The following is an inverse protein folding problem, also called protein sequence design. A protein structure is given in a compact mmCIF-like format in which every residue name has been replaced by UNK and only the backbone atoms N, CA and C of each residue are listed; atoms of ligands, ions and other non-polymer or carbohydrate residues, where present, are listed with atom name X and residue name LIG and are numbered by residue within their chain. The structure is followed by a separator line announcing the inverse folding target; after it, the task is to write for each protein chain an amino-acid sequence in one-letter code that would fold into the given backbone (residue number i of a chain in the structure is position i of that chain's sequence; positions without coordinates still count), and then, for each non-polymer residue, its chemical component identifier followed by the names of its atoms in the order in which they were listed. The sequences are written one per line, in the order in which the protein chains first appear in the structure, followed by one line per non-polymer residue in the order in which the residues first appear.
data_IF_772138279904
#
_entry.id   IF_772138279904
#
_cell.length_a   1.000
_cell.length_b   1.000
_cell.length_c   1.000
_cell.angle_alpha   90.00
_cell.angle_beta   90.00
_cell.angle_gamma   90.00
#
_symmetry.space_group_name_H-M   'P 1'
#
loop_
_entity.id
_entity.type
_entity.pdbx_description
1 polymer ?
#
# COMPACT_ATOMS: atom_id res chain seq x y z
N UNK A 1 -15.69 31.13 21.15
CA UNK A 1 -15.69 30.69 20.03
C UNK A 1 -15.11 31.33 18.31
N UNK A 2 -14.54 30.72 17.79
CA UNK A 2 -13.69 31.21 16.75
C UNK A 2 -14.39 31.11 15.84
N UNK A 3 -15.72 32.41 15.79
CA UNK A 3 -16.53 32.89 14.86
C UNK A 3 -16.12 32.68 13.48
N UNK A 4 -14.74 32.74 12.76
CA UNK A 4 -14.53 32.54 11.54
C UNK A 4 -14.37 31.50 10.79
N UNK A 5 -14.19 30.09 11.28
CA UNK A 5 -14.25 28.62 10.94
C UNK A 5 -15.95 28.30 11.14
N UNK A 6 -16.64 28.82 11.88
CA UNK A 6 -18.28 28.54 11.35
C UNK A 6 -18.79 28.79 10.45
N UNK A 7 -18.72 30.24 10.11
CA UNK A 7 -19.31 31.17 8.75
C UNK A 7 -19.11 30.16 7.21
N UNK A 8 -17.77 29.87 7.18
CA UNK A 8 -17.19 29.27 5.91
C UNK A 8 -18.69 27.76 5.80
N UNK A 9 -18.59 27.09 7.22
CA UNK A 9 -19.63 25.63 6.85
C UNK A 9 -20.77 26.21 7.00
N UNK A 10 -21.12 27.28 7.39
CA UNK A 10 -22.58 27.57 7.27
C UNK A 10 -23.10 28.49 5.55
N UNK A 11 -22.06 28.70 5.30
CA UNK A 11 -21.87 29.51 3.61
C UNK A 11 -22.35 28.25 2.79
N UNK A 12 -20.73 27.07 3.00
CA UNK A 12 -21.21 26.42 2.37
C UNK A 12 -22.77 25.85 1.97
N UNK A 13 -23.08 25.00 2.81
CA UNK A 13 -24.27 24.75 3.44
C UNK A 13 -25.54 25.47 2.56
N UNK A 14 -25.63 27.16 2.63
CA UNK A 14 -26.46 27.97 2.06
C UNK A 14 -26.56 27.81 0.76
N UNK A 15 -24.89 27.64 0.13
CA UNK A 15 -24.62 27.54 -1.14
C UNK A 15 -25.22 26.80 -1.72
N UNK A 16 -25.23 25.42 -1.16
CA UNK A 16 -25.54 24.24 -1.84
C UNK A 16 -27.42 23.77 -1.36
N UNK A 17 -27.78 24.65 -1.30
CA UNK A 17 -29.39 24.88 -0.75
C UNK A 17 -30.06 25.47 -2.25
N UNK A 18 -29.38 27.05 -2.12
CA UNK A 18 -29.32 27.65 -3.19
C UNK A 18 -29.48 27.02 -4.44
N UNK A 19 -28.39 26.39 -4.68
CA UNK A 19 -28.03 25.32 -5.83
C UNK A 19 -29.37 24.27 -6.56
N UNK A 20 -29.60 23.95 -5.30
CA UNK A 20 -30.42 22.98 -4.93
C UNK A 20 -32.24 23.09 -5.80
N UNK A 21 -32.22 24.68 -4.96
CA UNK A 21 -33.74 25.65 -5.36
C UNK A 21 -34.00 25.79 -6.64
N UNK A 22 -32.64 26.07 -7.61
CA UNK A 22 -33.16 26.64 -9.07
C UNK A 22 -32.84 25.21 -9.70
N UNK A 23 -33.37 24.99 -10.70
CA UNK A 23 -33.79 23.81 -11.31
C UNK A 23 -32.68 23.56 -12.28
N UNK A 24 -32.38 24.60 -13.11
CA UNK A 24 -30.87 25.13 -13.73
C UNK A 24 -29.41 24.50 -12.65
N UNK A 25 -29.51 24.95 -11.73
CA UNK A 25 -28.39 24.61 -11.21
C UNK A 25 -28.38 23.16 -10.68
N UNK A 26 -29.42 22.44 -10.53
CA UNK A 26 -29.30 21.34 -9.92
C UNK A 26 -27.83 20.47 -10.41
N UNK A 27 -27.52 20.46 -11.40
CA UNK A 27 -26.33 19.94 -11.84
C UNK A 27 -24.78 19.87 -10.90
N UNK A 28 -24.79 21.45 -10.63
CA UNK A 28 -23.73 22.24 -10.21
C UNK A 28 -23.55 21.14 -8.52
N UNK A 29 -24.73 21.53 -8.02
CA UNK A 29 -25.00 20.81 -7.14
C UNK A 29 -24.08 19.66 -7.03
N UNK A 30 -24.82 18.34 -8.17
CA UNK A 30 -24.80 17.40 -8.10
C UNK A 30 -22.98 17.26 -8.23
N UNK A 31 -22.88 17.69 -9.04
CA UNK A 31 -20.97 17.98 -9.19
C UNK A 31 -20.37 18.41 -8.06
N UNK A 32 -20.84 18.95 -7.39
CA UNK A 32 -19.94 19.61 -6.20
C UNK A 32 -19.80 18.68 -5.12
N UNK A 33 -20.85 18.04 -5.28
CA UNK A 33 -21.18 16.71 -4.24
C UNK A 33 -20.11 15.16 -4.54
N UNK A 34 -20.12 14.97 -6.08
CA UNK A 34 -19.69 13.87 -6.78
C UNK A 34 -17.66 14.37 -6.18
N UNK A 35 -17.39 15.80 -6.51
CA UNK A 35 -16.10 16.25 -5.98
C UNK A 35 -15.72 16.11 -4.79
N UNK A 36 -16.73 16.85 -3.87
CA UNK A 36 -16.85 16.22 -2.56
C UNK A 36 -16.07 14.67 -2.11
N UNK A 37 -17.23 14.13 -2.50
CA UNK A 37 -17.24 12.80 -2.22
C UNK A 37 -15.56 11.73 -3.54
N UNK A 38 -15.04 12.63 -4.20
CA UNK A 38 -13.97 11.77 -4.50
C UNK A 38 -12.44 12.13 -4.12
N UNK A 39 -12.29 13.54 -3.13
CA UNK A 39 -12.35 14.33 -2.00
C UNK A 39 -11.74 13.19 -0.67
N UNK A 40 -13.05 13.08 -0.30
CA UNK A 40 -13.00 11.85 0.72
C UNK A 40 -12.44 11.20 0.83
N UNK A 41 -12.97 10.23 -0.73
CA UNK A 41 -11.78 8.97 -0.80
C UNK A 41 -10.53 9.14 -0.70
N UNK A 42 -9.66 10.07 -1.67
CA UNK A 42 -8.68 10.21 -1.84
C UNK A 42 -8.11 10.42 -0.29
N UNK A 43 -8.61 11.47 0.82
CA UNK A 43 -8.36 11.48 2.11
C UNK A 43 -8.16 10.01 3.05
N UNK A 44 -9.31 9.48 2.84
CA UNK A 44 -9.58 8.21 3.61
C UNK A 44 -8.27 7.03 3.01
N UNK A 45 -7.79 7.26 1.64
CA UNK A 45 -6.91 6.65 1.36
C UNK A 45 -5.55 7.12 1.85
N UNK A 46 -5.14 8.47 1.93
CA UNK A 46 -3.64 9.02 2.71
C UNK A 46 -4.12 8.46 4.11
N UNK A 47 -5.21 9.00 4.86
CA UNK A 47 -5.51 7.96 6.17
C UNK A 47 -4.84 6.49 6.28
N UNK A 48 -5.55 5.96 5.65
CA UNK A 48 -5.62 4.16 5.21
C UNK A 48 -3.91 4.19 5.01
N UNK A 49 -3.09 4.66 4.61
CA UNK A 49 -1.47 4.48 3.80
C UNK A 49 -0.92 5.08 5.62
N UNK A 50 -1.21 6.69 5.91
CA UNK A 50 -0.37 7.05 6.85
C UNK A 50 -0.41 5.53 8.50
N UNK A 51 -1.50 5.32 8.66
CA UNK A 51 -2.17 4.34 9.86
C UNK A 51 -1.29 3.40 9.54
N UNK A 52 -1.50 2.44 8.12
CA UNK A 52 -0.47 0.95 7.88
C UNK A 52 0.72 1.37 7.96
N UNK A 53 1.25 2.60 7.25
CA UNK A 53 2.67 3.07 7.68
C UNK A 53 3.37 2.88 8.97
N UNK A 54 2.48 3.27 9.75
CA UNK A 54 2.44 3.48 11.25
C UNK A 54 2.64 2.21 12.02
N UNK A 55 1.80 1.64 11.68
CA UNK A 55 1.82 0.03 12.25
C UNK A 55 2.95 -0.89 11.70
N UNK A 56 3.25 -0.62 10.35
CA UNK A 56 4.40 -1.25 9.86
C UNK A 56 5.23 -1.06 10.19
N UNK A 57 5.79 0.36 10.99
CA UNK A 57 6.80 0.79 11.16
C UNK A 57 7.24 0.34 12.40
N UNK A 58 6.17 0.78 13.27
CA UNK A 58 6.14 0.42 15.43
C UNK A 58 6.14 -0.94 15.03
N UNK A 59 5.32 -2.18 14.95
CA UNK A 59 5.11 -3.45 15.32
C UNK A 59 5.71 -4.57 14.10
N UNK A 60 5.60 -4.15 12.90
CA UNK A 60 5.79 -5.49 11.99
C UNK A 60 6.98 -5.60 11.98
N UNK A 61 7.70 -4.15 11.30
CA UNK A 61 8.78 -4.32 11.30
C UNK A 61 10.03 -4.54 12.30
N UNK A 62 9.78 -4.16 13.57
CA UNK A 62 10.65 -4.92 14.29
C UNK A 62 10.50 -6.25 15.02
N UNK A 63 9.23 -6.73 15.01
CA UNK A 63 9.35 -8.13 14.80
C UNK A 63 9.78 -8.93 13.90
N UNK A 64 9.61 -8.47 12.62
CA UNK A 64 10.30 -8.93 11.45
C UNK A 64 11.69 -9.07 11.45
N UNK A 65 12.63 -7.68 12.03
CA UNK A 65 14.10 -7.52 11.81
C UNK A 65 14.85 -9.03 12.40
N UNK A 66 14.03 -9.56 13.60
CA UNK A 66 15.34 -10.29 14.01
C UNK A 66 14.79 -12.06 13.28
N UNK A 67 13.86 -12.27 12.57
CA UNK A 67 13.29 -13.29 11.75
C UNK A 67 14.20 -13.26 10.62
N UNK A 68 14.44 -12.12 9.84
CA UNK A 68 14.86 -11.77 8.77
C UNK A 68 16.83 -11.96 9.10
N UNK A 69 17.30 -11.59 10.24
CA UNK A 69 18.61 -12.07 10.75
C UNK A 69 18.33 -13.17 10.82
N UNK A 70 17.40 -14.03 11.29
CA UNK A 70 17.93 -15.34 11.40
C UNK A 70 17.97 -16.36 10.19
N UNK A 71 17.04 -15.85 9.14
CA UNK A 71 16.69 -16.46 8.16
C UNK A 71 18.07 -16.40 6.94
N UNK A 72 18.49 -14.90 7.27
CA UNK A 72 19.83 -14.59 6.64
C UNK A 72 21.26 -15.33 6.75
N UNK A 73 21.28 -15.50 8.57
CA UNK A 73 22.53 -16.53 9.00
C UNK A 73 22.21 -17.77 8.35
N UNK A 74 20.92 -18.09 8.06
CA UNK A 74 20.96 -19.64 7.62
C UNK A 74 21.30 -19.71 5.99
N UNK A 75 20.48 -18.63 5.12
CA UNK A 75 20.61 -18.69 3.71
C UNK A 75 21.44 -17.87 3.82
N UNK A 76 22.98 -17.23 2.98
CA UNK A 76 23.71 -16.56 2.89
C UNK A 76 23.09 -15.73 1.48
N UNK A 77 21.85 -16.31 0.16
CA UNK A 77 21.74 -15.87 -0.66
C UNK A 77 20.20 -15.05 -0.50
N UNK A 78 19.54 -15.18 0.73
CA UNK A 78 18.42 -14.47 1.25
C UNK A 78 18.55 -13.35 1.19
N UNK A 79 18.28 -11.99 0.52
CA UNK A 79 17.93 -10.91 0.80
C UNK A 79 16.91 -10.19 0.18
N UNK A 80 15.98 -8.84 0.36
CA UNK A 80 14.88 -8.57 -0.04
C UNK A 80 15.30 -6.95 -1.02
N UNK A 81 15.45 -6.87 -2.24
CA UNK A 81 15.54 -6.20 -3.39
C UNK A 81 15.19 -5.34 -3.08
N UNK A 82 15.96 -4.09 -3.35
CA UNK A 82 15.27 -2.78 -3.67
C UNK A 82 14.18 -2.54 -4.41
N UNK A 83 13.62 -1.57 -4.87
CA UNK A 83 12.60 -1.72 -6.14
C UNK A 83 13.34 -1.20 -7.65
N UNK A 84 14.59 -0.51 -7.14
CA UNK A 84 15.27 -0.01 -8.59
C UNK A 84 16.37 -1.59 -8.59
N UNK A 85 17.21 -2.26 -7.91
CA UNK A 85 17.29 -3.56 -8.39
C UNK A 85 16.52 -4.37 -9.36
N UNK A 86 15.51 -4.52 -8.71
CA UNK A 86 14.09 -5.52 -9.59
C UNK A 86 13.47 -5.19 -11.06
N UNK A 87 13.89 -3.34 -10.78
CA UNK A 87 13.78 -2.84 -12.21
C UNK A 87 14.82 -3.13 -13.41
N UNK A 88 15.88 -3.20 -12.75
CA UNK A 88 17.06 -3.38 -13.51
C UNK A 88 16.97 -5.08 -13.94
N UNK A 89 17.13 -5.83 -13.11
CA UNK A 89 16.85 -7.15 -12.71
C UNK A 89 15.88 -8.07 -12.31
N UNK A 90 14.53 -8.08 -12.54
CA UNK A 90 13.09 -9.08 -12.03
C UNK A 90 13.74 -10.35 -11.64
N UNK A 91 14.66 -10.99 -11.91
CA UNK A 91 14.97 -11.88 -11.74
C UNK A 91 15.63 -12.08 -10.37
N UNK A 92 16.13 -11.06 -10.07
CA UNK A 92 16.68 -10.81 -8.13
C UNK A 92 15.85 -11.10 -7.40
N UNK A 93 14.41 -10.97 -7.73
CA UNK A 93 13.12 -11.01 -6.83
C UNK A 93 13.12 -12.78 -6.01
N UNK A 94 13.71 -13.53 -7.00
CA UNK A 94 14.29 -14.57 -6.54
C UNK A 94 14.73 -15.06 -5.45
N UNK A 95 15.56 -14.17 -4.92
CA UNK A 95 16.51 -14.20 -3.37
C UNK A 95 16.06 -13.42 -2.21
N UNK A 96 14.82 -12.80 -2.51
CA UNK A 96 13.65 -12.79 -1.42
C UNK A 96 12.80 -13.97 -0.83
N UNK A 97 12.89 -14.92 -1.49
CA UNK A 97 12.49 -16.08 -1.05
C UNK A 97 13.28 -16.73 -0.13
N UNK A 98 13.44 -17.32 0.80
CA UNK A 98 13.89 -17.91 1.67
C UNK A 98 14.49 -19.23 1.35
N UNK A 99 16.02 -20.00 1.01
CA UNK A 99 16.14 -20.73 0.72
C UNK A 99 15.90 -21.51 -0.96
N UNK A 100 15.83 -20.62 -1.77
CA UNK A 100 15.05 -20.96 -2.97
C UNK A 100 16.39 -21.21 -3.84
N UNK A 101 17.41 -20.29 -3.67
CA UNK A 101 18.96 -20.53 -4.35
C UNK A 101 19.61 -21.94 -4.23
N UNK A 102 19.62 -21.85 -2.59
CA UNK A 102 19.83 -22.95 -2.13
C UNK A 102 19.37 -24.33 -2.78
N UNK A 103 18.11 -24.20 -2.26
CA UNK A 103 17.41 -25.66 -3.11
C UNK A 103 17.27 -26.00 -4.40
N UNK A 104 16.99 -24.66 -5.24
CA UNK A 104 17.63 -24.92 -6.73
C UNK A 104 18.91 -25.21 -7.07
N UNK A 105 20.34 -24.94 -6.35
CA UNK A 105 21.44 -26.00 -6.65
C UNK A 105 21.96 -26.96 -6.46
N UNK A 106 21.14 -27.20 -4.89
CA UNK A 106 21.13 -28.65 -4.01
C UNK A 106 20.51 -29.65 -5.37
N UNK A 107 19.01 -29.39 -5.85
CA UNK A 107 18.45 -30.37 -7.11
C UNK A 107 19.06 -30.36 -8.22
N UNK A 108 20.51 -29.77 -8.64
CA UNK A 108 21.10 -29.89 -9.56
C UNK A 108 22.13 -31.05 -9.42
N UNK A 109 22.21 -30.99 -8.18
CA UNK A 109 23.04 -32.73 -7.50
C UNK A 109 21.97 -33.47 -7.37
N UNK A 110 21.04 -33.72 -7.17
CA UNK A 110 20.38 -34.77 -6.76
C UNK A 110 19.81 -35.72 -7.88
N UNK A 111 20.15 -36.87 -8.10
CA UNK A 111 19.85 -37.57 -9.06
C UNK A 111 18.58 -37.83 -9.08
N UNK A 112 17.76 -37.75 -9.58
CA UNK A 112 16.01 -38.24 -9.71
C UNK A 112 16.18 -39.89 -10.09
N UNK A 113 16.60 -40.60 -9.21
CA UNK A 113 16.49 -42.20 -10.12
C UNK A 113 15.42 -42.18 -10.33
N UNK A 114 14.59 -42.06 -11.78
CA UNK A 114 13.24 -42.36 -12.34
C UNK A 114 12.93 -43.34 -11.48
N UNK A 115 11.77 -43.70 -10.81
CA UNK A 115 11.03 -44.42 -10.64
C UNK A 115 10.44 -45.31 -12.01
N UNK A 116 10.94 -46.23 -12.38
CA UNK A 116 10.53 -46.63 -14.00
C UNK A 116 9.06 -47.63 -12.94
N UNK A 117 8.13 -46.49 -13.50
CA UNK A 117 6.45 -47.95 -13.51
C UNK A 117 6.31 -48.60 -14.63
#
# INVERSE_FOLDING_TARGET
MNLKKSSWKVSSFLLVIFLLTEPELIAFAVLLDGIGLEFFVLLLEVQAIAVFGYYFQTWFKPIAKPIYKFIQKLDPYFFIPTKSAVAQYPIVFVHAIPGFILFSVGLLFVKFDSISV
#
